data_IF_964016946181
#
_entry.id   IF_964016946181
#
_cell.length_a   1.000
_cell.length_b   1.000
_cell.length_c   1.000
_cell.angle_alpha   90.00
_cell.angle_beta   90.00
_cell.angle_gamma   90.00
#
_symmetry.space_group_name_H-M   'P 1'
#
loop_
_entity.id
_entity.type
_entity.pdbx_description
1 polymer ?
#
# COMPACT_ATOMS: atom_id res chain seq x y z
N UNK A 1 -0.43 15.95 4.98
CA UNK A 1 0.77 14.41 5.30
C UNK A 1 0.14 14.27 7.05
N UNK A 2 -0.23 15.16 7.32
CA UNK A 2 -0.92 14.29 8.72
C UNK A 2 -2.12 13.55 8.75
N UNK A 3 -2.62 13.92 7.24
CA UNK A 3 -3.94 12.99 7.01
C UNK A 3 -3.74 11.60 6.81
N UNK A 4 -2.66 11.75 5.82
CA UNK A 4 -2.35 10.32 5.23
C UNK A 4 -1.63 9.25 6.42
N UNK A 5 -0.67 9.86 7.15
CA UNK A 5 -0.22 9.32 8.27
C UNK A 5 -0.95 8.88 9.38
N UNK A 6 -2.18 9.67 9.99
CA UNK A 6 -2.96 8.63 10.08
C UNK A 6 -4.29 8.15 9.65
N UNK A 7 -4.40 7.73 8.83
CA UNK A 7 -5.46 6.96 7.71
C UNK A 7 -4.50 6.02 7.57
N UNK A 8 -3.18 5.68 6.96
CA UNK A 8 -2.30 4.98 6.96
C UNK A 8 -2.00 4.02 8.35
N UNK A 9 -2.03 4.25 9.57
CA UNK A 9 -1.85 4.19 10.90
C UNK A 9 -2.99 3.35 11.36
N UNK A 10 -4.33 4.26 11.05
CA UNK A 10 -5.79 3.86 11.77
C UNK A 10 -6.12 2.47 10.86
N UNK A 11 -5.66 1.90 9.62
CA UNK A 11 -5.95 0.97 8.28
C UNK A 11 -5.39 -0.07 8.67
N UNK A 12 -3.98 0.32 9.20
CA UNK A 12 -3.02 -1.06 9.41
C UNK A 12 -3.16 -1.61 11.00
N UNK A 13 -3.77 -0.61 12.01
CA UNK A 13 -4.24 -0.86 13.37
C UNK A 13 -5.43 -2.16 12.84
N UNK A 14 -6.72 -1.56 11.74
CA UNK A 14 -7.77 -2.48 11.47
C UNK A 14 -7.17 -3.48 11.23
N UNK A 15 -6.28 -3.46 9.77
CA UNK A 15 -6.44 -4.80 9.03
C UNK A 15 -6.18 -5.54 9.99
N UNK A 16 -5.07 -5.88 11.53
CA UNK A 16 -5.13 -6.98 12.00
C UNK A 16 -6.32 -8.03 12.08
N UNK A 17 -7.10 -7.57 12.73
CA UNK A 17 -8.61 -8.12 12.55
C UNK A 17 -9.11 -8.57 11.33
N UNK A 18 -9.19 -6.97 10.25
CA UNK A 18 -10.11 -6.58 9.37
C UNK A 18 -9.77 -8.06 8.03
N UNK A 19 -8.34 -8.14 8.00
CA UNK A 19 -7.68 -8.93 7.41
C UNK A 19 -8.04 -10.36 6.73
N UNK A 20 -7.36 -11.24 8.05
CA UNK A 20 -7.56 -12.37 8.38
C UNK A 20 -9.09 -12.41 8.29
N UNK A 21 -10.42 -12.02 8.86
CA UNK A 21 -11.53 -12.18 8.78
C UNK A 21 -12.27 -11.88 7.23
N UNK A 22 -11.67 -10.89 6.44
CA UNK A 22 -11.92 -10.64 4.87
C UNK A 22 -11.62 -11.76 4.32
N UNK A 23 -10.11 -12.11 4.27
CA UNK A 23 -9.93 -12.77 3.54
C UNK A 23 -10.69 -14.44 4.03
N UNK A 24 -11.53 -14.84 5.11
CA UNK A 24 -12.42 -15.49 5.11
C UNK A 24 -13.38 -15.68 4.71
N UNK A 25 -13.68 -14.60 4.51
CA UNK A 25 -15.25 -14.36 4.24
C UNK A 25 -15.41 -14.40 2.44
N UNK A 26 -13.84 -13.71 1.70
CA UNK A 26 -14.23 -13.87 0.03
C UNK A 26 -13.11 -15.21 -0.35
N UNK A 27 -12.14 -15.32 0.22
CA UNK A 27 -11.67 -16.86 -0.01
C UNK A 27 -12.51 -17.62 -0.11
N UNK A 28 -11.87 -18.81 -1.17
CA UNK A 28 -12.83 -20.20 -1.20
C UNK A 28 -12.78 -21.24 0.62
N UNK A 29 -14.23 -21.64 0.36
CA UNK A 29 -14.18 -22.33 1.78
C UNK A 29 -13.24 -23.69 1.86
N UNK A 30 -12.79 -24.74 0.54
CA UNK A 30 -11.98 -25.61 0.62
C UNK A 30 -10.64 -24.97 0.63
N UNK A 31 -10.48 -23.64 0.64
CA UNK A 31 -8.59 -23.36 1.51
C UNK A 31 -8.34 -23.39 2.82
N UNK A 32 -9.55 -23.60 3.93
CA UNK A 32 -9.18 -23.76 5.44
C UNK A 32 -8.61 -22.55 5.59
N UNK A 33 -9.18 -21.07 5.50
CA UNK A 33 -8.01 -20.15 6.29
C UNK A 33 -8.04 -19.87 7.60
N UNK A 34 -6.91 -19.91 7.95
CA UNK A 34 -6.83 -20.46 9.57
C UNK A 34 -6.68 -18.52 9.99
N UNK A 35 -7.47 -18.38 10.20
CA UNK A 35 -7.93 -17.16 10.97
C UNK A 35 -7.64 -16.90 11.92
N UNK A 36 -7.15 -17.16 13.29
CA UNK A 36 -6.12 -17.10 13.92
C UNK A 36 -4.96 -16.88 14.12
N UNK A 37 -4.33 -17.99 13.21
CA UNK A 37 -3.04 -17.47 12.98
C UNK A 37 -2.76 -16.89 12.13
N UNK A 38 -3.96 -16.22 11.33
CA UNK A 38 -3.69 -15.06 10.21
C UNK A 38 -3.18 -13.95 11.18
N UNK A 39 -4.34 -13.68 12.43
CA UNK A 39 -4.17 -12.53 13.05
C UNK A 39 -3.00 -12.51 13.83
N UNK A 40 -2.31 -13.36 14.44
CA UNK A 40 -1.23 -13.92 15.09
C UNK A 40 -0.02 -13.11 14.15
N UNK A 41 0.03 -14.05 13.31
CA UNK A 41 1.11 -13.50 11.97
C UNK A 41 1.26 -11.94 12.13
N UNK A 42 -0.36 -11.42 11.39
CA UNK A 42 0.06 -10.35 11.22
C UNK A 42 -0.05 -9.24 12.26
N UNK A 43 -0.42 -9.37 13.80
CA UNK A 43 0.24 -8.79 15.12
C UNK A 43 1.29 -8.73 14.83
N UNK A 44 2.36 -9.92 14.82
CA UNK A 44 3.69 -10.11 14.98
C UNK A 44 4.26 -9.14 13.38
N UNK A 45 4.10 -9.20 12.76
CA UNK A 45 5.00 -8.97 11.44
C UNK A 45 4.38 -6.95 11.39
N UNK A 46 3.55 -6.83 12.45
CA UNK A 46 3.08 -5.22 12.48
C UNK A 46 3.33 -4.28 13.46
N UNK A 47 3.11 -4.93 14.45
CA UNK A 47 2.69 -4.68 15.69
C UNK A 47 4.24 -4.70 16.22
N UNK A 48 4.95 -5.38 16.63
CA UNK A 48 6.80 -6.11 16.45
C UNK A 48 7.27 -4.63 16.03
N UNK A 49 7.26 -5.05 14.88
CA UNK A 49 8.22 -3.32 14.36
C UNK A 49 7.74 -2.09 14.25
N UNK A 50 6.69 -1.92 14.73
CA UNK A 50 5.99 -0.47 14.65
C UNK A 50 6.32 -0.03 16.13
N UNK A 51 5.88 -1.09 16.88
CA UNK A 51 6.59 -0.44 18.70
C UNK A 51 8.14 -0.48 19.22
N UNK A 52 8.93 -1.39 18.47
CA UNK A 52 10.00 -1.29 18.11
C UNK A 52 10.77 -0.34 17.07
N UNK A 53 10.21 0.28 16.45
CA UNK A 53 10.87 1.68 15.66
C UNK A 53 10.44 2.59 16.56
N UNK A 54 9.32 2.73 17.29
CA UNK A 54 8.69 3.81 18.14
C UNK A 54 9.58 4.03 19.45
N UNK A 55 10.21 2.68 19.89
CA UNK A 55 11.33 3.05 20.62
C UNK A 55 12.49 2.97 20.92
N UNK A 56 13.04 2.82 19.37
CA UNK A 56 14.00 3.31 18.66
C UNK A 56 14.13 4.65 18.58
N UNK A 57 12.98 4.94 17.54
CA UNK A 57 13.17 6.80 17.88
C UNK A 57 12.88 7.31 19.32
N UNK A 58 12.04 6.96 20.27
CA UNK A 58 12.36 7.57 21.52
C UNK A 58 13.70 7.54 21.61
N UNK A 59 14.77 7.10 21.93
CA UNK A 59 16.15 6.16 22.59
C UNK A 59 17.13 7.12 21.45
N UNK A 60 17.46 7.11 20.38
CA UNK A 60 17.82 7.43 19.23
C UNK A 60 17.35 8.71 18.71
N UNK A 61 16.17 8.80 18.38
CA UNK A 61 15.54 9.65 17.53
C UNK A 61 16.43 11.10 17.44
N UNK A 62 16.89 12.16 18.20
CA UNK A 62 17.49 13.28 18.32
C UNK A 62 18.99 13.66 18.44
N UNK A 63 19.48 12.20 18.21
CA UNK A 63 20.43 12.15 18.26
C UNK A 63 21.25 11.61 16.53
N UNK A 64 20.28 10.93 15.84
CA UNK A 64 20.27 10.88 14.36
C UNK A 64 20.15 12.03 13.11
N UNK A 65 20.61 12.96 12.75
CA UNK A 65 20.19 13.76 11.81
C UNK A 65 19.73 13.24 10.41
N UNK A 66 19.47 13.31 9.63
CA UNK A 66 18.95 12.87 8.34
C UNK A 66 18.26 11.05 8.52
N UNK A 67 17.93 10.85 9.23
CA UNK A 67 17.96 9.49 9.24
C UNK A 67 16.17 9.28 8.04
N UNK A 68 15.29 9.94 8.05
CA UNK A 68 14.69 9.96 7.45
C UNK A 68 14.66 9.60 5.69
N UNK A 69 15.98 9.74 5.09
CA UNK A 69 16.22 9.51 3.70
C UNK A 69 16.91 8.49 3.59
N UNK A 70 17.45 7.82 4.94
CA UNK A 70 18.09 6.21 4.87
C UNK A 70 17.31 5.07 4.61
N UNK A 71 15.56 5.63 5.66
CA UNK A 71 15.06 4.43 6.07
C UNK A 71 13.75 5.00 4.63
N UNK A 72 14.09 5.65 3.91
CA UNK A 72 12.99 5.71 2.59
C UNK A 72 13.70 4.38 1.43
N UNK A 73 15.30 5.13 1.41
CA UNK A 73 16.11 4.02 0.61
C UNK A 73 16.20 2.91 0.91
N UNK A 74 16.56 2.15 2.40
CA UNK A 74 16.53 1.23 2.76
C UNK A 74 15.38 0.08 2.65
N UNK A 75 14.22 1.10 2.63
CA UNK A 75 12.67 0.53 2.53
C UNK A 75 12.46 0.43 0.93
N UNK A 76 12.79 1.14 -0.07
CA UNK A 76 12.68 1.30 -1.79
C UNK A 76 13.75 -0.56 -1.91
N UNK A 77 15.09 -0.63 -1.70
CA UNK A 77 15.73 -1.58 -1.86
C UNK A 77 15.18 -2.91 -0.94
N UNK A 78 14.67 -2.82 0.13
CA UNK A 78 14.24 -4.02 0.59
C UNK A 78 12.82 -4.37 -0.12
N UNK A 79 11.80 -3.82 -0.54
CA UNK A 79 10.74 -3.72 -1.47
C UNK A 79 11.34 -4.20 -2.95
N UNK A 80 12.36 -3.75 -3.28
CA UNK A 80 12.47 -4.04 -4.79
C UNK A 80 13.40 -5.56 -4.81
N UNK A 81 13.92 -5.95 -3.83
CA UNK A 81 14.50 -7.66 -3.48
C UNK A 81 13.76 -8.41 -3.26
N UNK A 82 12.87 -7.87 -2.37
CA UNK A 82 10.87 -8.70 -2.13
C UNK A 82 10.76 -9.33 -3.52
N UNK A 83 10.39 -8.25 -4.23
CA UNK A 83 10.17 -8.02 -5.37
C UNK A 83 10.28 -9.33 -6.53
N UNK A 84 11.72 -9.21 -6.14
CA UNK A 84 12.77 -9.74 -7.26
C UNK A 84 12.52 -11.24 -6.71
N UNK A 85 12.62 -11.61 -5.92
CA UNK A 85 12.78 -12.87 -4.79
C UNK A 85 11.52 -13.53 -5.68
N UNK A 86 10.21 -12.82 -5.81
CA UNK A 86 9.38 -13.28 -5.50
C UNK A 86 8.85 -13.53 -7.38
N UNK A 87 9.17 -12.65 -7.92
CA UNK A 87 9.36 -13.48 -9.67
C UNK A 87 9.85 -14.35 -10.11
N UNK A 88 11.24 -14.30 -9.17
CA UNK A 88 12.26 -15.90 -9.70
C UNK A 88 11.30 -16.90 -8.91
N UNK A 89 11.10 -16.97 -7.91
CA UNK A 89 10.47 -18.21 -7.44
C UNK A 89 9.19 -18.63 -7.99
N UNK A 90 8.12 -17.33 -8.64
CA UNK A 90 7.05 -17.80 -9.58
C UNK A 90 7.32 -17.67 -11.25
N UNK A 91 8.33 -17.77 -11.52
CA UNK A 91 8.43 -17.41 -13.20
C UNK A 91 7.58 -18.25 -13.97
N UNK A 92 7.64 -19.71 -13.76
CA UNK A 92 6.56 -20.78 -14.61
C UNK A 92 5.03 -20.00 -14.24
N UNK A 93 4.76 -19.68 -12.73
CA UNK A 93 3.29 -19.49 -12.96
C UNK A 93 2.94 -18.00 -13.72
N UNK A 94 3.60 -16.93 -13.20
CA UNK A 94 3.89 -15.83 -14.36
C UNK A 94 4.06 -16.11 -15.76
N UNK A 95 4.61 -17.23 -16.36
CA UNK A 95 4.69 -17.17 -17.87
C UNK A 95 2.99 -17.96 -18.34
N UNK A 96 2.61 -18.63 -17.61
CA UNK A 96 1.50 -19.51 -17.14
C UNK A 96 0.28 -18.61 -17.50
N UNK A 97 -0.07 -17.93 -16.02
CA UNK A 97 -1.07 -16.92 -15.38
C UNK A 97 -1.23 -15.48 -15.49
N UNK A 98 0.19 -14.80 -16.00
CA UNK A 98 1.21 -13.60 -15.55
C UNK A 98 -0.26 -12.45 -15.89
N UNK A 99 -0.13 -12.52 -17.47
CA UNK A 99 -1.19 -11.74 -17.90
C UNK A 99 -2.97 -11.18 -17.12
N UNK A 100 -3.49 -12.36 -17.20
CA UNK A 100 -4.22 -12.12 -16.46
C UNK A 100 -4.58 -11.70 -14.95
N UNK A 101 -3.52 -12.56 -14.32
CA UNK A 101 -3.48 -12.03 -12.48
C UNK A 101 -3.11 -10.63 -13.15
N UNK A 102 -2.06 -10.08 -13.75
CA UNK A 102 -1.53 -8.68 -14.02
C UNK A 102 -2.66 -7.64 -14.37
N UNK A 103 -3.99 -8.15 -15.43
CA UNK A 103 -4.48 -7.14 -15.51
C UNK A 103 -5.63 -7.16 -14.55
N UNK A 104 -5.71 -8.53 -13.53
CA UNK A 104 -6.70 -7.98 -12.41
C UNK A 104 -5.87 -7.02 -11.31
N UNK A 105 -4.40 -7.09 -11.07
CA UNK A 105 -4.49 -6.53 -10.87
C UNK A 105 -4.19 -4.74 -11.08
N UNK A 106 -4.05 -4.79 -12.03
CA UNK A 106 -4.05 -2.85 -12.78
C UNK A 106 -5.26 -2.79 -12.78
N UNK A 107 -6.22 -3.22 -13.17
CA UNK A 107 -7.24 -3.27 -12.73
C UNK A 107 -8.02 -3.18 -10.97
N UNK A 108 -7.88 -4.14 -10.44
CA UNK A 108 -8.31 -3.56 -8.53
C UNK A 108 -6.91 -2.76 -8.19
N UNK A 109 -6.17 -2.24 -8.86
CA UNK A 109 -5.77 -0.63 -7.95
C UNK A 109 -6.14 0.45 -8.60
N UNK A 110 -6.57 0.48 -9.95
CA UNK A 110 -7.39 1.49 -10.54
C UNK A 110 -8.65 1.69 -10.04
N UNK A 111 -9.23 0.60 -10.00
CA UNK A 111 -10.41 0.56 -9.09
C UNK A 111 -10.33 1.04 -7.65
N UNK A 112 -9.44 0.96 -7.15
CA UNK A 112 -9.33 1.52 -5.79
C UNK A 112 -9.08 3.10 -5.98
N UNK A 113 -7.85 3.66 -6.46
CA UNK A 113 -7.98 4.69 -6.54
C UNK A 113 -8.77 5.15 -6.89
N UNK A 114 -9.74 5.33 -8.07
CA UNK A 114 -10.69 5.94 -8.93
C UNK A 114 -12.28 5.59 -7.23
N UNK A 115 -12.25 5.28 -6.86
CA UNK A 115 -13.32 4.84 -5.69
C UNK A 115 -12.82 5.53 -4.16
N UNK A 116 -11.24 5.54 -4.12
CA UNK A 116 -11.03 6.38 -2.68
C UNK A 116 -11.07 7.81 -3.55
N UNK A 117 -10.66 8.06 -4.63
CA UNK A 117 -11.13 9.69 -5.00
C UNK A 117 -11.93 9.85 -4.99
N UNK A 118 -13.11 8.96 -5.82
CA UNK A 118 -14.43 9.58 -6.24
C UNK A 118 -15.52 9.67 -4.82
N UNK A 119 -15.48 8.74 -3.79
CA UNK A 119 -16.28 8.75 -2.50
C UNK A 119 -15.76 9.91 -1.16
N UNK A 120 -14.39 9.77 -1.67
CA UNK A 120 -14.41 11.06 -0.82
C UNK A 120 -13.98 12.47 -1.31
N UNK A 121 -14.21 12.92 -3.14
CA UNK A 121 -14.91 14.08 -3.54
C UNK A 121 -16.20 14.40 -3.48
N UNK A 122 -16.99 12.64 -3.27
CA UNK A 122 -18.65 13.21 -3.16
C UNK A 122 -18.77 13.49 -1.50
N UNK A 123 -17.80 12.50 -0.88
CA UNK A 123 -18.49 12.98 1.01
C UNK A 123 -17.76 14.33 1.21
N UNK A 124 -16.57 14.51 0.95
CA UNK A 124 -15.81 15.60 1.67
C UNK A 124 -15.52 17.21 1.26
N UNK A 125 -16.05 16.85 -0.59
CA UNK A 125 -15.65 17.99 -1.06
C UNK A 125 -14.60 18.44 -1.64
N UNK A 126 -13.18 17.98 -0.91
CA UNK A 126 -12.04 18.48 -1.14
C UNK A 126 -11.00 17.84 -2.33
N UNK A 127 -10.37 18.22 -2.55
CA UNK A 127 -9.18 17.84 -3.93
C UNK A 127 -8.06 17.33 -3.09
N UNK A 128 -7.78 17.42 -2.11
CA UNK A 128 -6.56 17.51 -1.11
C UNK A 128 -6.91 16.26 -0.38
N UNK A 129 -8.33 16.50 0.21
CA UNK A 129 -8.40 14.94 0.66
C UNK A 129 -9.10 13.52 0.12
N UNK A 130 -9.36 14.23 -0.91
CA UNK A 130 -9.76 12.90 -2.20
C UNK A 130 -8.67 12.33 -2.75
N UNK A 131 -7.81 13.23 -3.07
CA UNK A 131 -5.76 12.84 -3.33
C UNK A 131 -5.57 11.80 -2.54
N UNK A 132 -5.53 12.42 -1.10
CA UNK A 132 -4.81 11.44 -0.23
C UNK A 132 -5.94 10.21 0.15
N UNK A 133 -6.96 10.31 0.24
CA UNK A 133 -7.94 8.75 0.49
C UNK A 133 -7.71 8.02 -1.03
N UNK A 134 -7.78 8.50 -2.00
CA UNK A 134 -7.46 7.78 -3.55
C UNK A 134 -6.00 7.01 -3.09
N UNK A 135 -5.03 7.77 -3.06
CA UNK A 135 -3.66 7.22 -2.73
C UNK A 135 -4.00 5.74 -1.14
N UNK A 136 -4.11 6.59 -0.43
CA UNK A 136 -4.48 5.28 0.64
C UNK A 136 -5.33 4.33 0.50
N UNK A 137 -6.50 3.99 -0.75
CA UNK A 137 -6.82 3.31 -0.57
C UNK A 137 -6.69 2.47 -2.14
N UNK A 138 -6.15 2.92 -2.77
CA UNK A 138 -5.29 2.32 -3.90
C UNK A 138 -3.81 1.76 -3.80
N UNK A 139 -3.04 2.57 -2.95
CA UNK A 139 -1.75 1.99 -2.18
C UNK A 139 -1.80 0.89 -0.80
N UNK A 140 -2.13 -0.64 -1.49
CA UNK A 140 -2.12 -1.42 -0.31
C UNK A 140 -0.82 -1.38 0.28
N UNK A 141 -0.88 -2.32 1.25
CA UNK A 141 0.70 -3.62 1.84
C UNK A 141 0.66 -4.85 1.32
N UNK A 142 1.02 -4.85 0.52
CA UNK A 142 1.45 -5.59 -0.89
C UNK A 142 2.58 -6.60 -0.11
N UNK A 143 3.49 -6.72 0.42
CA UNK A 143 4.11 -7.14 0.91
C UNK A 143 4.16 -7.88 2.10
N UNK A 144 2.88 -7.28 2.99
CA UNK A 144 2.28 -7.88 4.56
C UNK A 144 0.91 -9.20 3.08
N UNK A 145 0.78 -8.90 2.19
CA UNK A 145 -0.51 -9.63 1.60
C UNK A 145 0.45 -10.95 0.90
N UNK A 146 1.67 -10.78 0.52
CA UNK A 146 2.76 -11.80 -0.01
C UNK A 146 3.08 -12.70 1.25
N UNK A 147 3.43 -12.39 2.63
CA UNK A 147 4.10 -12.89 3.17
C UNK A 147 2.85 -14.21 3.85
N UNK A 148 1.85 -13.53 3.95
CA UNK A 148 1.07 -14.25 4.27
C UNK A 148 0.32 -15.15 3.74
N UNK A 149 0.45 -15.22 2.23
CA UNK A 149 -0.01 -16.01 1.24
C UNK A 149 1.14 -16.92 1.19
N UNK A 150 2.40 -16.67 1.66
CA UNK A 150 2.81 -17.42 1.12
C UNK A 150 3.09 -18.75 2.61
N UNK A 151 3.04 -18.10 3.43
CA UNK A 151 2.90 -18.82 4.70
C UNK A 151 1.19 -19.57 5.05
N UNK A 152 0.37 -19.27 4.20
CA UNK A 152 -0.99 -19.76 4.51
C UNK A 152 -1.53 -20.47 3.70
N UNK A 153 -1.39 -19.96 2.51
CA UNK A 153 -1.72 -20.38 0.86
C UNK A 153 -1.08 -21.18 0.43
N UNK A 154 -0.51 -20.86 -0.84
CA UNK A 154 0.11 -21.22 -1.73
C UNK A 154 1.50 -19.96 -2.37
N UNK A 155 2.58 -20.96 -3.19
CA UNK A 155 3.82 -19.79 -3.54
C UNK A 155 2.57 -18.99 -4.87
N UNK A 156 1.76 -19.47 -5.34
CA UNK A 156 1.38 -19.09 -6.59
C UNK A 156 -0.09 -17.79 -5.94
N UNK A 157 -0.52 -18.19 -4.55
CA UNK A 157 -1.43 -17.15 -3.93
C UNK A 157 -0.44 -15.58 -3.35
N UNK A 158 0.68 -16.00 -3.61
CA UNK A 158 1.71 -14.43 -3.45
C UNK A 158 1.67 -13.87 -4.73
N UNK A 159 1.80 -14.49 -5.79
CA UNK A 159 1.85 -13.76 -7.36
C UNK A 159 1.34 -12.79 -7.06
N UNK A 160 -0.21 -12.34 -7.22
CA UNK A 160 -1.32 -10.88 -7.16
C UNK A 160 -0.32 -9.75 -6.35
N UNK A 161 0.20 -10.60 -5.08
CA UNK A 161 0.77 -9.59 -3.92
C UNK A 161 2.06 -8.80 -4.26
N UNK A 162 2.69 -9.83 -5.29
CA UNK A 162 4.09 -9.28 -5.28
C UNK A 162 3.59 -8.49 -6.73
N UNK A 163 3.21 -8.64 -7.84
CA UNK A 163 2.91 -7.96 -8.50
C UNK A 163 1.74 -6.46 -8.29
N UNK A 164 1.06 -6.54 -7.41
CA UNK A 164 0.60 -5.20 -7.08
C UNK A 164 2.08 -4.38 -6.74
N UNK A 165 3.09 -4.72 -5.84
CA UNK A 165 3.66 -4.21 -5.28
C UNK A 165 5.07 -3.46 -5.93
N UNK A 166 4.99 -3.93 -7.47
CA UNK A 166 5.41 -3.18 -8.81
C UNK A 166 4.50 -2.14 -8.80
N UNK A 167 3.41 -2.78 -9.55
CA UNK A 167 2.17 -2.28 -10.50
C UNK A 167 1.94 -0.52 -9.67
N UNK A 168 1.55 -1.05 -8.18
CA UNK A 168 0.88 -0.03 -7.32
C UNK A 168 2.07 1.45 -6.99
N UNK A 169 3.01 0.79 -6.90
CA UNK A 169 4.31 1.69 -6.77
C UNK A 169 4.17 2.70 -8.29
N UNK A 170 4.30 2.42 -9.24
CA UNK A 170 4.67 2.53 -10.59
C UNK A 170 2.87 3.86 -10.78
N UNK A 171 1.97 3.42 -10.79
CA UNK A 171 0.54 3.99 -10.90
C UNK A 171 0.54 5.15 -9.87
N UNK A 172 0.63 4.82 -8.80
CA UNK A 172 0.78 5.83 -6.86
C UNK A 172 1.73 7.34 -7.81
N UNK A 173 2.83 6.71 -8.01
CA UNK A 173 3.63 7.73 -8.60
C UNK A 173 3.41 8.75 -9.93
N UNK A 174 2.64 7.80 -11.05
CA UNK A 174 1.99 8.59 -11.73
C UNK A 174 0.42 9.16 -11.83
N UNK A 175 0.33 8.78 -10.59
CA UNK A 175 -1.35 9.70 -10.03
C UNK A 175 -0.97 10.90 -9.27
N UNK A 176 0.35 10.97 -8.53
CA UNK A 176 0.45 12.30 -7.76
C UNK A 176 1.44 12.79 -8.78
N UNK A 177 1.96 12.61 -9.58
CA UNK A 177 2.42 13.31 -10.70
C UNK A 177 1.29 14.01 -11.57
N UNK A 178 0.44 13.62 -12.09
CA UNK A 178 -0.81 14.01 -12.52
C UNK A 178 -1.57 14.91 -11.65
N UNK A 179 -1.58 14.89 -10.32
CA UNK A 179 -2.14 15.57 -9.30
C UNK A 179 -1.53 17.07 -9.15
N UNK A 180 0.16 16.70 -9.07
CA UNK A 180 1.18 17.77 -9.32
C UNK A 180 0.58 18.60 -10.10
N UNK A 181 0.81 18.11 -11.57
CA UNK A 181 0.71 19.23 -12.64
C UNK A 181 -0.70 19.75 -13.11
N UNK A 182 -2.03 19.54 -12.46
CA UNK A 182 -3.28 19.64 -12.26
C UNK A 182 -3.49 20.64 -11.12
N UNK A 183 -2.84 20.83 -10.27
CA UNK A 183 -2.56 21.64 -8.98
C UNK A 183 -1.74 22.94 -9.71
N UNK A 184 -0.90 23.09 -10.42
CA UNK A 184 0.24 23.71 -11.05
C UNK A 184 -0.72 24.90 -12.02
N UNK A 185 -1.22 24.10 -12.57
CA UNK A 185 -1.89 24.80 -13.58
C UNK A 185 -2.95 25.46 -13.01
N UNK A 186 -4.31 25.18 -12.40
CA UNK A 186 -4.92 26.07 -11.77
C UNK A 186 -4.08 27.76 -10.88
N UNK A 187 -2.90 27.30 -10.36
CA UNK A 187 -2.97 28.13 -9.20
C UNK A 187 -1.84 29.43 -10.65
N UNK A 188 -1.50 29.03 -11.53
CA UNK A 188 -1.20 29.46 -12.89
C UNK A 188 -2.29 30.39 -14.01
N UNK A 189 -3.55 29.99 -13.58
CA UNK A 189 -5.01 30.41 -14.55
C UNK A 189 -5.53 31.08 -13.15
N UNK A 190 -5.38 31.47 -11.85
CA UNK A 190 -5.45 32.43 -11.11
C UNK A 190 -5.06 33.75 -11.80
N UNK A 191 -5.30 34.53 -11.64
CA UNK A 191 -4.96 36.33 -11.87
C UNK A 191 -4.50 36.53 -10.77
N UNK A 192 -3.28 36.94 -10.71
CA UNK A 192 -2.48 37.72 -10.13
C UNK A 192 -3.40 38.80 -9.11
N UNK A 193 -4.31 38.41 -7.98
CA UNK A 193 -4.38 38.88 -7.24
C UNK A 193 -3.72 40.13 -6.48
N UNK A 194 -3.60 41.29 -6.66
CA UNK A 194 -3.10 42.26 -6.41
C UNK A 194 -1.95 42.76 -5.01
N UNK A 195 -1.11 42.57 -5.56
CA UNK A 195 -0.15 43.55 -5.22
C UNK A 195 -0.69 44.81 -4.86
N UNK A 196 -1.71 45.95 -4.36
CA UNK A 196 -1.65 46.68 -4.69
C UNK A 196 -1.83 47.53 -2.95
#
# INVERSE_FOLDING_TARGET
MALSITLTSIATLVSVVATPVLTWLYADAALGVPVAAMLISIAEIVIVPVVAGMGLNLWIGDRWPSRDGWCALGSSIAIAVVIAIIVALNADSIATMGLVVLAAVVLHNLIGLAAGYGCARLLAGDRRIARTVAIEVGMQNSGLAVALAQQYFSAAAALPGALFSVWHNVSGALFAAACARSSRRVERELPARGQA
#
